data_IF_178524789514
#
_entry.id   IF_178524789514
#
_cell.length_a   1.000
_cell.length_b   1.000
_cell.length_c   1.000
_cell.angle_alpha   90.00
_cell.angle_beta   90.00
_cell.angle_gamma   90.00
#
_symmetry.space_group_name_H-M   'P 1'
#
loop_
_entity.id
_entity.type
_entity.pdbx_description
1 polymer ?
#
# COMPACT_ATOMS: atom_id res chain seq x y z
N UNK A 1 -0.01 16.71 -1.42
CA UNK A 1 -0.56 14.89 -1.37
C UNK A 1 0.11 14.10 0.14
N UNK A 2 1.22 13.36 0.13
CA UNK A 2 1.69 13.04 1.64
C UNK A 2 3.49 13.51 1.78
N UNK A 3 3.31 14.83 2.60
CA UNK A 3 4.82 14.77 3.06
C UNK A 3 5.28 14.58 4.44
N UNK A 4 6.29 14.04 4.44
CA UNK A 4 6.65 13.39 5.87
C UNK A 4 8.15 13.95 5.58
N UNK A 5 7.92 14.52 7.38
CA UNK A 5 9.12 15.08 7.74
C UNK A 5 10.02 14.48 8.51
N UNK A 6 11.23 14.52 8.65
CA UNK A 6 11.91 13.69 9.80
C UNK A 6 11.50 12.59 11.01
N UNK A 7 10.72 11.71 9.86
CA UNK A 7 9.99 10.78 10.32
C UNK A 7 10.52 9.84 10.99
N UNK A 8 10.71 9.29 12.94
CA UNK A 8 11.06 8.36 13.68
C UNK A 8 10.17 7.55 13.98
N UNK A 9 10.40 6.45 14.43
CA UNK A 9 10.01 5.18 14.92
C UNK A 9 11.06 4.60 15.62
N UNK A 10 10.27 4.36 17.05
CA UNK A 10 10.90 3.39 18.11
C UNK A 10 10.49 2.24 19.03
N UNK A 11 10.65 1.19 19.08
CA UNK A 11 9.74 0.38 19.76
C UNK A 11 10.71 0.30 21.00
N UNK A 12 10.83 0.62 22.37
CA UNK A 12 11.61 0.44 23.70
C UNK A 12 12.57 1.56 22.69
N UNK A 13 13.81 0.92 23.12
CA UNK A 13 15.70 1.42 22.64
C UNK A 13 15.73 1.03 21.01
N UNK A 14 14.74 -0.23 20.99
CA UNK A 14 15.26 -0.12 19.10
C UNK A 14 14.72 0.85 18.13
N UNK A 15 15.65 1.57 17.59
CA UNK A 15 15.02 2.48 16.65
C UNK A 15 15.10 1.69 15.45
N UNK A 16 13.55 2.04 14.88
CA UNK A 16 13.01 1.14 13.19
C UNK A 16 12.99 2.43 12.18
N UNK A 17 12.95 3.61 12.68
CA UNK A 17 13.08 4.44 11.46
C UNK A 17 13.71 5.68 12.22
N UNK A 18 14.67 6.26 11.88
CA UNK A 18 15.60 7.36 12.12
C UNK A 18 15.44 8.70 11.55
N UNK A 19 15.19 8.97 10.50
CA UNK A 19 14.74 10.29 10.13
C UNK A 19 14.52 10.12 8.74
N UNK A 20 13.17 10.06 8.35
CA UNK A 20 12.73 9.37 7.23
C UNK A 20 12.06 11.32 6.57
N UNK A 21 12.23 11.45 5.43
CA UNK A 21 11.76 12.52 4.34
C UNK A 21 11.17 12.32 3.34
N UNK A 22 10.21 12.44 3.26
CA UNK A 22 9.52 11.69 1.84
C UNK A 22 8.70 13.30 1.38
N UNK A 23 8.35 13.73 0.62
CA UNK A 23 7.28 13.93 -0.26
C UNK A 23 6.53 13.10 -1.71
N UNK A 24 5.70 13.05 -1.53
CA UNK A 24 4.66 11.93 -2.42
C UNK A 24 3.44 12.91 -2.95
N UNK A 25 3.55 13.03 -4.36
CA UNK A 25 2.58 14.15 -5.43
C UNK A 25 1.38 13.38 -5.62
N UNK A 26 0.00 13.65 -5.95
CA UNK A 26 -1.25 13.19 -6.36
C UNK A 26 -0.62 12.19 -7.88
N UNK A 27 -1.33 11.53 -7.65
CA UNK A 27 -0.92 10.39 -8.24
C UNK A 27 0.61 9.70 -8.91
N UNK A 28 1.44 9.81 -8.32
CA UNK A 28 2.51 8.89 -8.19
C UNK A 28 2.33 8.07 -7.24
N UNK A 29 3.04 7.15 -8.28
CA UNK A 29 3.28 6.13 -7.68
C UNK A 29 4.76 5.24 -7.51
N UNK A 30 5.12 5.12 -6.38
CA UNK A 30 6.33 4.92 -5.34
C UNK A 30 6.21 3.11 -5.37
N UNK A 31 7.87 2.91 -5.45
CA UNK A 31 7.82 1.36 -4.72
C UNK A 31 9.11 1.55 -3.65
N UNK A 32 8.80 1.52 -2.51
CA UNK A 32 9.75 1.17 -1.43
C UNK A 32 10.46 -0.48 -1.55
N UNK A 33 11.90 -0.54 -1.89
CA UNK A 33 12.29 -1.93 -1.98
C UNK A 33 13.33 -1.88 -1.08
N UNK A 34 14.01 -2.92 -0.59
CA UNK A 34 15.42 -3.17 0.85
C UNK A 34 15.36 -4.54 1.52
N UNK A 35 16.06 -4.71 1.98
CA UNK A 35 15.99 -6.02 2.84
C UNK A 35 15.15 -6.38 3.78
N UNK A 36 14.91 -7.46 4.27
CA UNK A 36 13.84 -7.55 5.46
C UNK A 36 14.97 -6.70 6.72
N UNK A 37 13.93 -6.68 7.73
CA UNK A 37 13.70 -5.55 8.72
C UNK A 37 14.51 -4.29 8.27
N UNK A 38 14.51 -3.71 7.34
CA UNK A 38 14.95 -2.42 6.58
C UNK A 38 13.41 -1.49 7.23
N UNK A 39 12.70 -1.33 8.23
CA UNK A 39 11.19 -0.85 8.13
C UNK A 39 10.67 -0.31 7.25
N UNK A 40 10.55 -0.82 6.00
CA UNK A 40 9.44 -0.75 4.96
C UNK A 40 7.94 -1.04 5.82
N UNK A 41 7.79 -1.95 6.15
CA UNK A 41 6.24 -2.23 6.61
C UNK A 41 6.00 -1.48 8.08
N UNK A 42 6.94 -0.79 8.76
CA UNK A 42 6.56 -0.14 9.97
C UNK A 42 6.84 1.96 8.89
N UNK A 43 7.44 1.81 8.06
CA UNK A 43 6.94 2.73 7.49
C UNK A 43 5.77 3.30 6.58
N UNK A 44 5.07 2.33 5.95
CA UNK A 44 3.73 2.38 6.09
C UNK A 44 2.96 2.38 6.78
N UNK A 45 3.07 1.94 7.62
CA UNK A 45 2.03 1.70 8.86
C UNK A 45 2.29 2.81 10.05
N UNK A 46 3.40 3.91 9.60
CA UNK A 46 3.14 4.88 10.30
C UNK A 46 2.19 5.87 9.12
N UNK A 47 2.55 5.88 8.00
CA UNK A 47 1.79 6.98 7.00
C UNK A 47 0.11 6.39 6.70
N UNK A 48 -0.35 5.38 7.28
CA UNK A 48 -1.59 4.95 7.55
C UNK A 48 -2.29 5.69 9.07
N UNK A 49 -0.90 5.80 10.15
CA UNK A 49 -1.81 6.40 11.42
C UNK A 49 -1.96 4.49 12.73
N UNK A 50 -1.56 3.73 11.89
CA UNK A 50 -1.35 2.21 12.41
C UNK A 50 -0.31 1.87 13.44
N UNK A 51 0.83 3.14 13.44
CA UNK A 51 1.92 2.71 14.03
C UNK A 51 2.02 4.65 14.52
N UNK A 52 2.12 4.94 15.97
CA UNK A 52 1.94 6.05 16.09
C UNK A 52 3.63 6.32 16.53
N UNK A 53 3.94 8.01 15.33
CA UNK A 53 5.75 8.65 15.28
C UNK A 53 5.62 8.27 16.34
N UNK A 54 7.60 8.15 16.88
CA UNK A 54 7.94 8.63 17.59
C UNK A 54 8.76 9.61 17.75
N UNK A 55 8.56 10.22 16.40
CA UNK A 55 8.69 12.18 16.22
C UNK A 55 8.73 12.85 15.00
N UNK A 56 8.85 13.72 14.46
CA UNK A 56 8.37 13.80 13.00
C UNK A 56 7.12 14.49 12.56
N UNK A 57 6.44 14.54 11.79
CA UNK A 57 5.62 14.79 10.93
C UNK A 57 5.18 14.23 10.00
N UNK A 58 3.65 13.85 9.45
CA UNK A 58 3.08 13.03 8.34
C UNK A 58 1.75 13.51 8.11
N UNK A 59 2.16 14.05 7.13
CA UNK A 59 0.60 15.12 6.80
C UNK A 59 0.27 14.58 5.30
N UNK A 60 -0.90 14.33 5.17
CA UNK A 60 -2.01 13.84 4.16
C UNK A 60 -3.07 15.24 3.78
N UNK A 61 -2.58 15.61 2.60
CA UNK A 61 -3.52 17.20 2.59
C UNK A 61 -3.92 17.79 3.73
N UNK A 62 -4.49 17.74 4.46
CA UNK A 62 -4.59 18.90 5.21
C UNK A 62 -4.80 18.39 6.68
N UNK A 63 -4.30 16.91 6.64
CA UNK A 63 -4.59 15.84 8.07
C UNK A 63 -3.14 15.97 8.25
N UNK A 64 -2.59 16.45 9.51
CA UNK A 64 -1.27 16.33 10.33
C UNK A 64 -1.52 14.85 11.02
N UNK A 65 -0.57 13.50 11.01
CA UNK A 65 -0.85 12.76 12.13
C UNK A 65 -0.43 13.05 13.67
N UNK A 66 0.70 14.58 13.77
CA UNK A 66 1.00 14.26 14.92
C UNK A 66 0.05 15.13 15.61
N UNK A 67 -1.19 15.90 15.15
CA UNK A 67 -1.86 16.58 16.09
C UNK A 67 -2.83 15.95 16.66
N UNK A 68 -2.77 15.95 17.99
CA UNK A 68 -3.49 15.48 19.24
C UNK A 68 -4.83 15.23 18.88
N UNK A 69 -5.74 16.48 18.23
CA UNK A 69 -6.76 16.46 17.52
C UNK A 69 -7.33 15.96 16.45
N UNK A 70 -6.43 14.92 15.87
CA UNK A 70 -7.11 14.47 14.63
C UNK A 70 -7.75 13.53 15.08
N UNK A 71 -8.73 13.51 14.09
CA UNK A 71 -10.20 12.00 14.15
C UNK A 71 -8.94 11.11 13.15
N UNK A 72 -8.47 10.07 13.83
CA UNK A 72 -7.56 9.32 12.95
C UNK A 72 -9.05 8.93 12.23
N UNK A 73 -9.71 8.66 12.25
CA UNK A 73 -10.93 7.91 11.47
C UNK A 73 -10.53 8.35 10.00
N UNK A 74 -11.13 9.28 10.06
CA UNK A 74 -11.25 10.34 9.01
C UNK A 74 -9.90 10.92 8.27
N UNK A 75 -8.77 10.52 8.55
CA UNK A 75 -7.72 9.83 8.27
C UNK A 75 -7.33 9.26 7.50
N UNK A 76 -8.12 8.32 8.43
CA UNK A 76 -8.31 6.62 7.79
C UNK A 76 -8.70 6.31 6.34
N UNK A 77 -9.57 7.36 6.26
CA UNK A 77 -10.98 7.55 5.15
C UNK A 77 -9.94 7.79 3.82
N UNK A 78 -9.28 8.87 4.13
CA UNK A 78 -7.63 9.48 2.68
C UNK A 78 -7.11 8.22 2.35
N UNK A 79 -6.35 7.47 3.56
CA UNK A 79 -5.51 6.51 3.03
C UNK A 79 -5.36 5.09 3.48
N UNK A 80 -6.26 4.41 2.23
CA UNK A 80 -6.31 2.83 2.66
C UNK A 80 -5.23 2.01 2.25
N UNK A 81 -5.40 0.80 2.95
CA UNK A 81 -4.16 0.10 3.29
C UNK A 81 -4.58 -1.22 2.88
N UNK A 82 -3.50 -1.67 1.95
CA UNK A 82 -3.60 -3.19 1.41
C UNK A 82 -2.40 -4.48 2.20
N UNK A 83 -2.58 -4.97 2.91
CA UNK A 83 -1.69 -5.44 3.60
C UNK A 83 -1.50 -7.40 3.56
N UNK A 84 -0.03 -7.08 2.78
CA UNK A 84 0.22 -9.16 2.81
C UNK A 84 -0.81 -10.18 3.13
N UNK A 85 -1.42 -10.51 4.27
CA UNK A 85 -2.90 -11.17 4.62
C UNK A 85 -3.76 -10.43 4.32
N UNK A 86 -4.58 -10.87 3.53
CA UNK A 86 -5.70 -10.34 2.67
C UNK A 86 -6.70 -9.80 3.70
N UNK A 87 -7.17 -9.62 4.95
CA UNK A 87 -7.48 -9.38 6.34
C UNK A 87 -9.31 -9.68 6.01
N UNK A 88 -9.66 -10.28 5.12
CA UNK A 88 -11.16 -10.62 4.72
C UNK A 88 -11.67 -10.91 5.78
N UNK A 89 -13.05 -10.49 6.49
CA UNK A 89 -14.01 -10.78 7.11
C UNK A 89 -14.15 -12.40 6.75
N UNK A 90 -13.93 -13.31 7.16
CA UNK A 90 -14.37 -14.56 7.18
C UNK A 90 -15.74 -15.16 7.02
N UNK A 91 -16.72 -14.35 7.69
CA UNK A 91 -17.87 -14.66 7.92
C UNK A 91 -18.93 -13.54 7.15
N UNK A 92 -18.29 -12.79 6.19
CA UNK A 92 -19.10 -11.99 5.62
C UNK A 92 -18.73 -12.35 4.07
N UNK A 93 -19.67 -12.41 3.16
CA UNK A 93 -19.30 -12.57 1.76
C UNK A 93 -18.14 -11.52 0.90
N UNK A 94 -17.99 -11.85 -0.02
CA UNK A 94 -16.95 -10.71 -0.79
C UNK A 94 -17.82 -9.25 -0.90
N UNK A 95 -18.76 -9.43 -1.40
CA UNK A 95 -19.57 -8.35 -1.79
C UNK A 95 -19.63 -7.45 0.01
N UNK A 96 -20.30 -8.35 0.79
CA UNK A 96 -20.22 -7.75 1.75
C UNK A 96 -18.91 -7.06 2.59
N UNK A 97 -17.66 -7.82 2.41
CA UNK A 97 -16.60 -7.30 2.82
C UNK A 97 -16.15 -6.05 2.33
N UNK A 98 -16.55 -5.55 1.04
CA UNK A 98 -16.42 -4.49 0.48
C UNK A 98 -17.45 -3.08 1.00
N UNK A 99 -18.40 -3.67 1.27
CA UNK A 99 -19.58 -2.75 1.17
C UNK A 99 -19.92 -2.24 2.92
N UNK A 100 -18.97 -3.27 3.52
CA UNK A 100 -19.03 -2.91 4.75
C UNK A 100 -18.87 -1.63 5.66
N UNK A 101 -17.74 -0.93 5.32
CA UNK A 101 -16.93 0.72 5.60
C UNK A 101 -17.79 1.77 5.07
N UNK A 102 -18.04 1.33 4.16
CA UNK A 102 -19.31 2.58 3.64
C UNK A 102 -20.22 2.77 4.04
N UNK A 103 -21.15 1.73 4.48
CA UNK A 103 -22.27 1.39 4.56
C UNK A 103 -22.28 2.30 6.65
N UNK A 104 -21.20 1.13 7.52
CA UNK A 104 -21.36 1.43 8.56
C UNK A 104 -20.86 2.60 8.88
N UNK A 105 -20.28 3.35 8.05
CA UNK A 105 -19.94 4.80 7.75
C UNK A 105 -20.77 5.71 7.60
N UNK A 106 -22.06 5.16 7.33
CA UNK A 106 -23.09 5.88 6.64
C UNK A 106 -22.64 7.15 5.44
N UNK A 107 -21.26 6.52 5.32
CA UNK A 107 -20.80 7.38 3.45
C UNK A 107 -22.07 7.64 2.53
N UNK A 108 -22.72 6.65 2.13
CA UNK A 108 -23.63 5.93 1.29
C UNK A 108 -24.76 4.85 1.91
N UNK A 109 -25.86 4.99 1.04
CA UNK A 109 -27.04 4.10 1.20
C UNK A 109 -26.65 2.60 1.25
N UNK A 110 -27.44 1.73 1.77
CA UNK A 110 -27.06 0.22 1.17
C UNK A 110 -26.84 -0.08 -0.20
N UNK A 111 -28.55 0.58 -0.89
CA UNK A 111 -28.39 -0.02 -2.45
C UNK A 111 -27.15 0.56 -2.68
N UNK A 112 -26.85 2.15 -2.99
CA UNK A 112 -25.78 2.41 -3.60
C UNK A 112 -24.14 2.32 -3.05
N UNK A 113 -24.00 1.69 -2.13
CA UNK A 113 -23.21 0.69 -2.00
C UNK A 113 -22.60 -0.81 -2.76
N UNK A 114 -24.19 -1.43 -2.37
CA UNK A 114 -24.31 -2.62 -3.46
C UNK A 114 -23.51 -2.44 -4.84
N UNK A 115 -24.23 -1.06 -5.34
CA UNK A 115 -24.22 -0.96 -6.87
C UNK A 115 -22.43 -0.44 -7.04
N UNK A 116 -21.76 0.23 -6.03
CA UNK A 116 -20.12 0.62 -5.77
C UNK A 116 -19.41 -0.29 -5.71
N UNK A 117 -20.11 -1.57 -4.63
CA UNK A 117 -19.37 -2.98 -4.51
C UNK A 117 -19.34 -3.98 -5.91
N UNK A 118 -20.21 -3.83 -6.32
CA UNK A 118 -20.28 -4.96 -7.94
C UNK A 118 -19.55 -3.75 -9.03
N UNK A 119 -19.29 -2.45 -9.15
CA UNK A 119 -18.66 -2.13 -10.28
C UNK A 119 -17.13 -2.30 -9.40
N UNK A 120 -17.09 -2.25 -8.24
CA UNK A 120 -15.68 -2.50 -7.86
C UNK A 120 -15.19 -3.81 -8.26
N UNK A 121 -15.94 -4.89 -7.82
CA UNK A 121 -15.45 -6.82 -8.28
C UNK A 121 -15.47 -6.29 -9.75
N UNK A 122 -16.25 -5.86 -10.60
CA UNK A 122 -16.17 -6.27 -12.31
C UNK A 122 -14.67 -5.47 -12.64
N UNK A 123 -14.14 -4.09 -12.02
CA UNK A 123 -12.83 -3.78 -11.52
C UNK A 123 -11.58 -4.38 -11.60
N UNK A 124 -12.05 -5.67 -10.63
CA UNK A 124 -10.95 -6.60 -10.11
C UNK A 124 -10.98 -8.14 -11.10
N UNK A 125 -11.90 -7.79 -11.62
CA UNK A 125 -12.49 -9.01 -12.70
C UNK A 125 -12.97 -10.32 -11.46
N UNK A 126 -14.01 -10.08 -10.67
CA UNK A 126 -14.49 -11.01 -9.79
C UNK A 126 -16.03 -10.99 -9.20
N UNK A 127 -16.63 -10.25 -10.26
CA UNK A 127 -18.21 -9.85 -10.07
C UNK A 127 -19.04 -11.20 -9.64
N UNK A 128 -18.72 -12.30 -10.54
CA UNK A 128 -19.23 -13.91 -10.18
C UNK A 128 -19.07 -14.06 -8.91
N UNK A 129 -18.14 -13.78 -8.04
CA UNK A 129 -18.05 -14.08 -6.83
C UNK A 129 -18.49 -13.26 -5.83
N UNK A 130 -19.41 -12.48 -5.62
CA UNK A 130 -20.18 -11.10 -4.78
C UNK A 130 -20.76 -11.92 -3.99
N UNK A 131 -21.44 -13.06 -3.91
CA UNK A 131 -22.02 -13.53 -2.97
C UNK A 131 -21.52 -14.77 -1.99
N UNK A 132 -20.10 -15.41 -2.81
CA UNK A 132 -19.18 -16.49 -2.05
C UNK A 132 -18.67 -15.91 -0.82
N UNK A 133 -18.25 -16.89 -0.21
CA UNK A 133 -16.97 -16.15 1.09
C UNK A 133 -15.91 -16.88 0.76
N UNK A 134 -15.12 -16.03 1.50
CA UNK A 134 -13.36 -15.75 1.39
C UNK A 134 -13.23 -17.03 1.77
N UNK A 135 -13.41 -18.10 2.13
CA UNK A 135 -13.09 -19.46 2.08
C UNK A 135 -13.22 -19.97 1.10
N UNK A 136 -14.06 -19.97 0.11
CA UNK A 136 -13.80 -20.10 -1.31
C UNK A 136 -13.08 -19.66 -2.45
N UNK A 137 -12.38 -18.81 -2.04
CA UNK A 137 -11.21 -17.73 -3.14
C UNK A 137 -10.06 -18.57 -2.76
N UNK A 138 -9.14 -18.33 -4.05
CA UNK A 138 -7.51 -18.43 -4.25
C UNK A 138 -7.33 -17.35 -3.55
N UNK A 139 -5.67 -17.20 -3.27
CA UNK A 139 -5.23 -16.35 -2.56
C UNK A 139 -5.27 -14.69 -3.61
N UNK A 140 -4.80 -15.16 -4.65
CA UNK A 140 -4.94 -14.20 -5.43
C UNK A 140 -6.42 -13.05 -5.84
N UNK A 141 -7.35 -14.08 -5.43
CA UNK A 141 -8.61 -13.89 -5.73
C UNK A 141 -8.82 -12.99 -4.27
N UNK A 142 -8.84 -12.98 -3.12
CA UNK A 142 -8.77 -12.88 -2.00
C UNK A 142 -8.44 -11.17 -1.65
N UNK A 143 -6.68 -11.36 -2.42
CA UNK A 143 -6.45 -10.11 -2.56
C UNK A 143 -6.90 -9.09 -3.50
N UNK A 144 -7.47 -9.22 -4.69
CA UNK A 144 -8.06 -8.51 -5.27
C UNK A 144 -9.51 -7.93 -4.50
N UNK A 145 -10.17 -8.69 -3.84
CA UNK A 145 -11.22 -8.47 -3.05
C UNK A 145 -10.81 -7.42 -1.97
N UNK A 146 -9.40 -7.51 -1.49
CA UNK A 146 -8.98 -6.38 -0.25
C UNK A 146 -8.56 -5.69 -1.21
N UNK A 147 -7.71 -4.83 -2.64
CA UNK A 147 -7.52 -4.10 -3.12
C UNK A 147 -9.51 -3.42 -3.27
N UNK A 148 -10.31 -3.87 -3.69
CA UNK A 148 -11.46 -3.51 -4.32
C UNK A 148 -12.11 -2.66 -3.08
N UNK A 149 -11.96 -3.60 -1.68
CA UNK A 149 -12.52 -3.38 0.32
C UNK A 149 -12.11 -1.89 0.07
N UNK A 150 -10.14 -1.58 -0.19
CA UNK A 150 -9.70 -0.40 0.36
C UNK A 150 -10.30 1.19 -0.70
N UNK A 151 -10.53 0.58 -1.86
CA UNK A 151 -11.02 1.31 -3.04
C UNK A 151 -12.36 1.58 -2.83
N UNK A 152 -13.59 0.86 -2.01
CA UNK A 152 -14.91 1.16 -1.82
C UNK A 152 -15.05 2.25 -0.76
N UNK A 153 -13.60 2.71 -0.32
CA UNK A 153 -13.91 4.17 0.76
C UNK A 153 -13.72 5.28 0.06
N UNK A 154 -13.00 5.29 -1.23
CA UNK A 154 -12.31 6.29 -2.60
C UNK A 154 -11.04 7.25 -1.50
N UNK A 155 -10.56 5.96 -1.37
CA UNK A 155 -8.97 6.94 -0.79
C UNK A 155 -8.47 7.94 -1.27
N UNK A 156 -7.63 9.02 -1.34
CA UNK A 156 -6.60 9.83 -1.69
C UNK A 156 -5.33 8.76 -2.09
N UNK A 157 -4.81 7.84 -1.43
CA UNK A 157 -3.94 7.13 -1.56
C UNK A 157 -4.06 5.92 -1.26
N UNK A 158 -3.00 4.80 -1.80
CA UNK A 158 -3.33 3.69 -1.60
C UNK A 158 -1.79 2.93 -1.01
N UNK A 159 -1.93 2.53 -0.04
CA UNK A 159 -0.49 1.78 0.22
C UNK A 159 -0.73 0.20 0.78
N UNK A 160 0.32 -0.17 -0.29
CA UNK A 160 0.56 -1.82 -0.61
C UNK A 160 1.67 -2.30 0.65
N UNK A 161 1.66 -3.08 1.72
CA UNK A 161 2.21 -3.65 2.09
C UNK A 161 2.75 -5.71 1.71
N UNK A 162 3.75 -5.54 1.12
CA UNK A 162 4.08 -6.75 0.13
C UNK A 162 3.27 -7.31 -0.12
N UNK A 163 1.59 -6.55 -1.61
CA UNK A 163 0.83 -7.64 -1.63
C UNK A 163 0.68 -9.13 -2.11
N UNK A 164 1.96 -9.16 -3.00
CA UNK A 164 2.33 -10.61 -3.74
C UNK A 164 2.63 -11.62 -2.91
N UNK A 165 3.22 -11.59 -1.79
CA UNK A 165 4.30 -12.30 -0.97
C UNK A 165 3.63 -13.36 -0.39
N UNK A 166 2.41 -13.15 0.31
CA UNK A 166 2.01 -14.66 0.10
C UNK A 166 0.97 -15.11 -0.69
N UNK A 167 1.01 -14.86 -2.46
CA UNK A 167 0.50 -15.52 -3.44
C UNK A 167 1.80 -16.68 -3.82
N UNK A 168 0.85 -17.72 -4.35
CA UNK A 168 1.46 -19.03 -5.48
C UNK A 168 2.03 -17.77 -6.80
N UNK A 169 3.02 -17.97 -7.35
CA UNK A 169 3.44 -17.72 -8.75
C UNK A 169 2.34 -16.58 -9.82
N UNK A 170 1.98 -18.49 -9.86
CA UNK A 170 0.79 -18.18 -10.86
C UNK A 170 -0.17 -16.80 -10.69
N UNK A 171 -0.64 -16.49 -9.22
CA UNK A 171 -1.80 -15.75 -9.09
C UNK A 171 -1.13 -14.19 -8.85
N UNK A 172 0.29 -13.81 -8.60
CA UNK A 172 0.64 -12.89 -8.63
C UNK A 172 0.56 -11.74 -9.79
N UNK A 173 0.62 -12.12 -11.22
CA UNK A 173 0.14 -11.57 -12.28
C UNK A 173 -1.27 -10.73 -12.61
N UNK A 174 -2.51 -11.76 -11.75
CA UNK A 174 -3.75 -11.09 -11.95
C UNK A 174 -3.85 -10.24 -10.78
N UNK A 175 -2.72 -9.79 -9.66
CA UNK A 175 -2.83 -8.77 -8.49
C UNK A 175 -1.67 -7.46 -8.96
N UNK A 176 -0.86 -7.69 -9.73
CA UNK A 176 0.17 -7.03 -10.09
C UNK A 176 -0.64 -6.00 -11.63
N UNK A 177 -1.21 -7.08 -12.45
CA UNK A 177 -2.61 -6.10 -13.78
C UNK A 177 -3.68 -5.24 -12.73
N UNK A 178 -3.62 -5.45 -11.38
CA UNK A 178 -4.88 -4.23 -10.87
C UNK A 178 -3.98 -3.39 -10.94
N UNK A 179 -2.74 -3.68 -9.75
CA UNK A 179 -2.45 -2.38 -9.05
C UNK A 179 -1.49 -1.32 -10.58
N UNK A 180 -1.57 -1.79 -11.84
CA UNK A 180 -0.79 -1.64 -13.06
C UNK A 180 -2.21 -0.71 -13.36
N UNK A 181 -3.24 -1.12 -13.69
CA UNK A 181 -4.45 -0.50 -14.08
C UNK A 181 -4.84 0.94 -13.30
N UNK A 182 -4.33 0.67 -12.19
CA UNK A 182 -4.83 1.54 -10.82
C UNK A 182 -3.54 2.66 -10.61
N UNK A 183 -2.46 2.40 -11.23
CA UNK A 183 -1.21 3.69 -11.42
C UNK A 183 -2.06 4.23 -12.91
N UNK A 184 -1.99 3.65 -13.85
CA UNK A 184 -2.42 4.36 -14.90
C UNK A 184 -3.65 5.01 -15.04
N UNK A 185 -4.34 4.83 -13.97
CA UNK A 185 -5.78 6.02 -13.96
C UNK A 185 -5.52 6.99 -12.80
N UNK A 186 -4.20 7.32 -12.62
CA UNK A 186 -3.53 8.36 -11.63
C UNK A 186 -3.76 8.04 -9.88
N UNK A 187 -4.25 7.13 -9.75
CA UNK A 187 -4.09 6.82 -8.39
C UNK A 187 -2.60 6.59 -7.71
N UNK A 188 -2.80 7.80 -6.57
CA UNK A 188 -1.59 7.87 -5.96
C UNK A 188 -1.45 6.71 -4.82
N UNK A 189 0.08 5.95 -5.34
CA UNK A 189 0.42 4.67 -4.43
C UNK A 189 1.70 4.22 -3.75
N UNK A 190 1.79 4.27 -2.73
CA UNK A 190 3.45 3.48 -2.21
C UNK A 190 2.89 2.00 -2.22
N UNK A 191 3.87 1.75 -2.57
CA UNK A 191 4.27 -0.02 -2.76
C UNK A 191 5.58 -0.79 -1.76
N UNK A 192 5.64 -1.49 -1.34
CA UNK A 192 6.40 -2.63 -0.59
C UNK A 192 6.45 -3.58 -1.06
N UNK A 193 7.31 -3.71 -2.21
CA UNK A 193 7.51 -4.96 -3.03
C UNK A 193 8.72 -5.36 -3.29
N UNK A 194 8.89 -6.60 -3.55
CA UNK A 194 9.97 -7.88 -4.01
C UNK A 194 9.61 -7.81 -5.67
N UNK A 195 8.65 -7.37 -6.58
CA UNK A 195 8.33 -7.38 -7.65
C UNK A 195 9.20 -6.38 -8.33
N UNK A 196 10.40 -6.61 -8.77
CA UNK A 196 11.47 -5.60 -8.95
C UNK A 196 10.78 -5.33 -10.92
N UNK A 197 10.42 -6.05 -11.50
CA UNK A 197 9.55 -5.94 -13.01
C UNK A 197 8.53 -5.18 -12.78
N UNK A 198 7.22 -4.92 -11.44
CA UNK A 198 6.07 -3.82 -11.51
C UNK A 198 6.68 -2.58 -11.21
N UNK A 199 7.86 -2.79 -9.90
CA UNK A 199 8.36 -1.50 -9.48
C UNK A 199 9.04 -0.33 -10.82
N UNK A 200 9.79 -1.19 -11.39
CA UNK A 200 10.57 -0.60 -13.09
C UNK A 200 9.80 -0.25 -14.08
N UNK A 201 8.45 -1.03 -14.19
CA UNK A 201 7.47 -0.87 -15.17
C UNK A 201 6.01 0.24 -14.99
N UNK A 202 6.06 0.25 -13.47
CA UNK A 202 4.96 0.96 -13.19
C UNK A 202 5.40 2.46 -12.38
N UNK A 203 5.89 1.78 -11.42
CA UNK A 203 6.21 3.04 -10.69
C UNK A 203 6.97 4.28 -11.17
N UNK A 204 6.87 5.61 -10.91
CA UNK A 204 7.36 7.09 -11.60
C UNK A 204 8.28 6.95 -10.56
N UNK A 205 8.47 6.27 -9.21
CA UNK A 205 9.81 6.47 -8.48
C UNK A 205 10.24 5.16 -7.45
N UNK A 206 11.49 5.29 -7.07
CA UNK A 206 11.77 3.91 -6.86
C UNK A 206 12.61 4.51 -5.32
N UNK A 207 12.00 3.55 -4.26
CA UNK A 207 13.01 4.18 -2.61
C UNK A 207 13.69 2.73 -2.09
N UNK A 208 14.84 2.97 -2.10
CA UNK A 208 15.94 1.80 -1.60
C UNK A 208 15.66 2.55 0.00
N UNK A 209 15.22 1.47 0.97
CA UNK A 209 15.59 1.90 2.12
C UNK A 209 16.46 0.20 3.00
N UNK A 210 17.39 1.22 3.91
CA UNK A 210 17.94 -0.04 4.63
C UNK A 210 17.99 0.74 6.30
N UNK A 211 18.41 -0.32 6.99
CA UNK A 211 18.97 0.48 8.14
C UNK A 211 17.63 1.61 8.66
N UNK A 212 16.52 1.65 8.57
CA UNK A 212 15.40 2.63 8.85
C UNK A 212 16.06 3.66 8.20
N UNK A 213 16.34 3.78 6.79
CA UNK A 213 16.78 5.34 6.55
C UNK A 213 16.33 4.94 4.67
N UNK A 214 16.04 6.31 4.44
CA UNK A 214 16.01 6.09 2.89
C UNK A 214 17.83 6.38 2.40
N UNK A 215 18.09 4.96 1.47
CA UNK A 215 19.32 4.98 1.45
C UNK A 215 19.64 5.80 -0.23
N UNK A 216 18.76 5.64 -1.12
CA UNK A 216 18.61 5.97 -2.15
C UNK A 216 17.48 5.97 -3.09
N UNK A 217 16.92 7.47 -3.93
CA UNK A 217 15.80 7.25 -4.24
C UNK A 217 15.95 8.06 -5.43
N UNK A 218 15.42 7.47 -6.38
CA UNK A 218 15.41 8.13 -7.72
C UNK A 218 14.27 7.48 -8.95
N UNK A 219 14.32 7.96 -10.47
CA UNK A 219 13.30 6.99 -11.45
C UNK A 219 13.62 5.53 -11.37
N UNK A 220 12.70 4.91 -11.87
CA UNK A 220 13.03 3.20 -11.60
C UNK A 220 14.69 3.10 -12.42
N UNK A 221 14.75 3.20 -13.86
CA UNK A 221 15.74 3.15 -14.39
C UNK A 221 17.53 3.43 -14.09
N UNK A 222 17.38 4.87 -13.33
CA UNK A 222 18.59 5.29 -12.53
C UNK A 222 19.04 4.59 -10.79
N UNK A 223 17.79 4.02 -10.01
CA UNK A 223 17.96 2.97 -8.81
C UNK A 223 18.48 1.79 -9.51
N UNK A 224 17.82 1.16 -10.45
CA UNK A 224 17.96 -0.30 -11.29
C UNK A 224 19.26 -0.37 -12.34
N UNK A 225 19.41 0.56 -12.95
CA UNK A 225 20.91 0.29 -14.03
C UNK A 225 22.33 1.11 -13.68
N UNK A 226 21.39 1.84 -12.54
CA UNK A 226 22.59 3.11 -12.38
C UNK A 226 22.67 3.44 -10.96
N UNK A 227 22.69 2.28 -10.07
CA UNK A 227 22.27 2.57 -8.04
C UNK A 227 24.06 3.41 -7.97
N UNK A 228 24.12 4.75 -7.38
CA UNK A 228 25.46 5.41 -7.21
C UNK A 228 25.73 5.31 -5.96
N UNK A 229 24.69 4.22 -4.55
CA UNK A 229 25.05 4.02 -3.51
C UNK A 229 25.67 2.50 -3.05
N UNK A 230 26.36 2.36 -2.59
CA UNK A 230 27.47 1.00 -2.94
C UNK A 230 26.19 -0.13 -2.32
N UNK A 231 25.69 0.84 -0.81
CA UNK A 231 24.26 -0.68 -0.46
C UNK A 231 23.44 -1.10 -1.27
N UNK A 232 22.70 0.24 -2.40
CA UNK A 232 21.78 -0.54 -3.52
C UNK A 232 22.12 -1.09 -4.52
N UNK A 233 23.61 -0.70 -4.54
CA UNK A 233 24.43 -2.55 -5.90
C UNK A 233 24.33 -3.80 -5.29
N UNK A 234 24.71 -3.78 -3.88
CA UNK A 234 24.96 -4.91 -3.61
C UNK A 234 23.46 -5.46 -2.84
N UNK A 235 22.86 -4.94 -2.76
CA UNK A 235 21.46 -5.88 -2.63
C UNK A 235 20.74 -5.80 -4.07
N UNK A 236 20.88 -4.80 -4.93
CA UNK A 236 20.20 -5.51 -6.18
C UNK A 236 21.33 -6.87 -7.27
N UNK A 237 22.36 -6.63 -6.79
CA UNK A 237 23.48 -7.68 -7.47
C UNK A 237 22.84 -9.12 -6.68
N UNK A 238 22.76 -9.15 -5.46
CA UNK A 238 21.48 -10.28 -4.61
C UNK A 238 20.55 -11.00 -5.81
N UNK A 239 20.07 -9.98 -6.20
CA UNK A 239 18.56 -9.99 -6.21
C UNK A 239 18.70 -10.38 -8.13
N UNK A 240 19.85 -10.36 -8.59
CA UNK A 240 19.74 -10.39 -10.51
C UNK A 240 20.40 -11.57 -10.36
N UNK A 241 21.05 -12.04 -9.28
CA UNK A 241 22.45 -13.64 -9.63
C UNK A 241 21.19 -14.75 -9.12
N UNK A 242 19.58 -14.48 -9.17
CA UNK A 242 18.78 -15.13 -8.60
C UNK A 242 17.63 -15.41 -10.20
#
# INVERSE_FOLDING_TARGET
MIKIENLKKQYGNNVVLKDISLNVKKGEAISVIGPSGSGKSTFLRCINGLEELSGGHICVDEFDLADKNLNIDKFREKVGMVFQNFNLFPHLTVLQNIILAPVTLKKVTKLEAIKLGKELLEKVGLLDKADVYPSSLSGGQKQRVAIARALAMKPEALLFDEPTSALDPEMVGEVLKVMKDLAKEGMTMIVVTHEMGFAREVCDRVIFMADGEIVEQGKPEEVFLNPQNERTQNFLKVLWKR
#
